data_IF_343959572356
#
_entry.id   IF_343959572356
#
_cell.length_a   1.000
_cell.length_b   1.000
_cell.length_c   1.000
_cell.angle_alpha   90.00
_cell.angle_beta   90.00
_cell.angle_gamma   90.00
#
_symmetry.space_group_name_H-M   'P 1'
#
loop_
_entity.id
_entity.type
_entity.pdbx_description
1 polymer ?
#
# COMPACT_ATOMS: atom_id res chain seq x y z
N UNK A 1 3.67 -11.69 -1.54
CA UNK A 1 3.68 -10.87 -0.67
C UNK A 1 3.81 -9.34 -0.67
N UNK A 2 3.53 -8.40 -0.72
CA UNK A 2 3.88 -7.21 -0.63
C UNK A 2 4.89 -6.80 0.64
N UNK A 3 4.12 -7.15 2.02
CA UNK A 3 5.08 -6.77 2.81
C UNK A 3 6.36 -6.72 3.07
N UNK A 4 7.40 -7.40 2.63
CA UNK A 4 8.38 -7.92 2.69
C UNK A 4 9.66 -6.77 1.59
N UNK A 5 8.92 -6.76 0.47
CA UNK A 5 8.92 -5.57 -0.26
C UNK A 5 8.89 -4.69 -0.04
N UNK A 6 8.00 -3.75 0.30
CA UNK A 6 7.77 -2.66 1.37
C UNK A 6 8.91 -2.07 2.66
N UNK A 7 8.80 -2.84 3.39
CA UNK A 7 10.11 -3.38 4.37
C UNK A 7 11.25 -2.66 3.94
N UNK A 8 11.69 -3.93 2.97
CA UNK A 8 13.08 -3.57 1.98
C UNK A 8 13.31 -2.09 1.46
N UNK A 9 12.10 -1.42 1.24
CA UNK A 9 12.55 0.10 0.55
C UNK A 9 12.44 1.30 1.52
N UNK A 10 12.26 0.80 2.93
CA UNK A 10 12.11 1.37 4.08
C UNK A 10 10.82 2.09 4.36
N UNK A 11 9.15 0.76 3.76
CA UNK A 11 8.21 1.27 4.00
C UNK A 11 7.79 1.30 5.79
N UNK A 12 7.63 1.68 6.47
CA UNK A 12 7.35 0.81 7.75
C UNK A 12 4.99 0.88 7.73
N UNK A 13 5.29 -0.27 8.59
CA UNK A 13 3.37 0.18 8.28
C UNK A 13 3.13 0.10 9.47
N UNK A 14 2.17 1.15 9.51
CA UNK A 14 1.91 2.28 10.57
C UNK A 14 0.19 1.46 10.87
N UNK A 15 -0.06 0.92 10.22
CA UNK A 15 -1.45 0.37 10.31
C UNK A 15 -1.91 -0.20 9.45
N UNK A 16 -2.59 -1.53 9.87
CA UNK A 16 -2.99 -2.36 8.50
C UNK A 16 -4.38 -2.84 9.65
N UNK A 17 -5.42 -2.72 9.26
CA UNK A 17 -6.83 -2.86 9.57
C UNK A 17 -8.34 -3.60 8.27
N UNK A 18 -8.82 -4.57 8.71
CA UNK A 18 -10.46 -4.78 8.10
C UNK A 18 -11.07 -4.59 8.93
N UNK A 19 -10.64 -3.70 10.41
CA UNK A 19 -11.81 -3.07 10.90
C UNK A 19 -12.35 -1.86 10.80
N UNK A 20 -12.92 -1.43 9.55
CA UNK A 20 -13.07 -0.26 9.58
C UNK A 20 -14.63 0.65 9.95
N UNK A 21 -14.59 1.45 10.50
CA UNK A 21 -15.87 2.29 10.61
C UNK A 21 -15.74 3.56 9.97
N UNK A 22 -16.67 3.66 9.18
CA UNK A 22 -16.61 4.71 8.31
C UNK A 22 -17.45 5.80 8.11
N UNK A 23 -17.29 6.91 7.80
CA UNK A 23 -18.19 7.59 7.33
C UNK A 23 -18.77 8.07 6.35
N UNK A 24 -19.78 8.18 5.70
CA UNK A 24 -20.46 8.09 4.59
C UNK A 24 -20.27 6.75 3.70
N UNK A 25 -19.88 6.97 2.33
CA UNK A 25 -19.85 6.02 0.94
C UNK A 25 -18.56 4.99 1.02
N UNK A 26 -18.18 5.40 2.39
CA UNK A 26 -16.29 4.94 2.04
C UNK A 26 -16.75 2.98 2.49
N UNK A 27 -16.66 2.35 1.18
CA UNK A 27 -16.74 0.68 1.44
C UNK A 27 -14.81 0.58 1.29
N UNK A 28 -14.38 0.53 2.22
CA UNK A 28 -13.00 0.05 1.99
C UNK A 28 -12.92 -1.40 3.19
N UNK A 29 -12.57 -2.98 2.01
CA UNK A 29 -12.79 -3.95 2.95
C UNK A 29 -11.25 -4.08 3.54
N UNK A 30 -10.30 -3.27 3.80
CA UNK A 30 -9.05 -3.16 4.70
C UNK A 30 -8.37 -1.79 4.01
N UNK A 31 -7.49 -1.33 4.97
CA UNK A 31 -7.04 0.03 5.06
C UNK A 31 -5.42 -0.16 5.33
N UNK A 32 -4.55 0.22 4.74
CA UNK A 32 -3.21 -0.22 4.84
C UNK A 32 -2.93 1.49 4.82
N UNK A 33 -1.86 1.65 5.99
CA UNK A 33 -0.98 3.35 6.43
C UNK A 33 0.27 2.89 6.19
N UNK A 34 1.23 2.63 5.09
CA UNK A 34 2.68 2.80 5.41
C UNK A 34 3.08 4.21 5.21
N UNK A 35 4.26 4.45 5.75
CA UNK A 35 5.52 5.71 5.84
C UNK A 35 6.24 5.02 5.04
N UNK A 36 6.73 6.00 4.74
CA UNK A 36 8.44 6.25 3.83
C UNK A 36 8.74 8.12 4.70
N UNK A 37 10.23 7.52 4.77
CA UNK A 37 11.23 8.68 5.13
C UNK A 37 11.12 9.61 3.77
N UNK A 38 10.79 9.65 2.39
CA UNK A 38 10.43 10.14 1.97
C UNK A 38 10.43 9.69 0.05
N UNK A 39 9.19 10.98 -0.50
CA UNK A 39 9.03 10.46 -1.96
C UNK A 39 10.23 9.21 -2.55
N UNK A 40 10.85 9.77 -3.11
CA UNK A 40 11.65 9.03 -4.03
C UNK A 40 11.72 7.40 -3.08
N UNK A 41 11.80 7.07 -1.96
CA UNK A 41 11.26 5.37 -1.65
C UNK A 41 9.92 5.23 -1.83
N UNK A 42 9.31 6.13 -1.99
CA UNK A 42 8.03 5.63 -2.41
C UNK A 42 7.82 5.13 -3.93
N UNK A 43 8.46 6.08 -4.81
CA UNK A 43 8.45 5.55 -6.08
C UNK A 43 9.38 4.56 -6.33
N UNK A 44 10.48 4.48 -5.60
CA UNK A 44 11.37 3.33 -5.96
C UNK A 44 11.01 1.59 -5.17
N UNK A 45 10.19 2.09 -4.70
CA UNK A 45 8.95 0.68 -4.14
C UNK A 45 7.97 0.38 -5.15
N UNK A 46 7.59 1.04 -5.18
CA UNK A 46 5.68 0.67 -6.48
C UNK A 46 6.38 0.52 -7.84
N UNK A 47 7.59 0.95 -8.02
CA UNK A 47 8.24 1.06 -9.34
C UNK A 47 9.14 -0.05 -9.69
N UNK A 48 9.42 -0.78 -8.81
CA UNK A 48 10.01 -2.22 -8.71
C UNK A 48 9.85 -3.39 -9.37
N UNK A 49 10.69 -4.04 -10.13
CA UNK A 49 10.42 -5.24 -10.89
C UNK A 49 9.91 -5.98 -9.72
N UNK A 50 10.34 -6.49 -8.45
CA UNK A 50 9.60 -7.08 -7.34
C UNK A 50 8.15 -7.19 -7.10
N UNK A 51 7.98 -5.33 -7.08
CA UNK A 51 6.67 -5.45 -6.56
C UNK A 51 5.63 -5.35 -7.87
N UNK A 52 6.33 -5.01 -9.03
CA UNK A 52 5.49 -5.45 -9.97
C UNK A 52 5.00 -6.65 -10.54
N UNK A 53 5.86 -7.53 -10.10
CA UNK A 53 5.58 -9.28 -10.29
C UNK A 53 4.48 -9.43 -9.70
N UNK A 54 3.97 -9.14 -8.23
CA UNK A 54 3.49 -9.45 -7.39
C UNK A 54 1.61 -8.58 -7.86
N UNK A 55 1.89 -7.86 -8.63
CA UNK A 55 0.87 -6.76 -9.11
C UNK A 55 -0.54 -7.43 -9.79
N UNK A 56 -0.07 -8.46 -11.02
CA UNK A 56 -0.73 -9.60 -11.33
C UNK A 56 -1.37 -10.15 -10.49
N UNK A 57 -1.10 -10.58 -9.18
CA UNK A 57 -2.10 -11.58 -8.36
C UNK A 57 -2.90 -10.36 -7.75
N UNK A 58 -2.97 -9.30 -8.01
CA UNK A 58 -3.87 -8.33 -7.34
C UNK A 58 -4.99 -7.92 -8.11
N UNK A 59 -5.03 -7.60 -9.26
CA UNK A 59 -5.82 -7.02 -10.07
C UNK A 59 -6.97 -8.09 -10.69
N UNK A 60 -6.99 -9.53 -10.37
CA UNK A 60 -7.50 -10.32 -10.99
C UNK A 60 -8.94 -10.45 -9.90
N UNK A 61 -8.31 -9.42 -8.52
CA UNK A 61 -9.85 -10.65 -7.25
C UNK A 61 -9.62 -8.75 -6.13
N UNK A 62 -9.05 -7.78 -6.39
CA UNK A 62 -8.85 -6.89 -5.69
C UNK A 62 -9.13 -5.21 -6.06
N UNK A 63 -10.04 -4.28 -6.37
CA UNK A 63 -10.01 -3.14 -6.82
C UNK A 63 -9.02 -2.35 -5.21
N UNK A 64 -8.16 -1.68 -5.44
CA UNK A 64 -7.35 -1.42 -4.79
C UNK A 64 -7.55 0.41 -5.16
N UNK A 65 -7.59 1.44 -3.94
CA UNK A 65 -6.99 2.75 -4.32
C UNK A 65 -5.94 2.54 -3.54
N UNK A 66 -5.13 3.56 -4.21
CA UNK A 66 -3.80 3.95 -3.35
C UNK A 66 -3.58 5.98 -3.54
N UNK A 67 -3.28 6.36 -2.35
CA UNK A 67 -3.17 7.73 -2.47
C UNK A 67 -1.83 7.74 -1.65
N UNK A 68 -1.19 8.29 -1.83
CA UNK A 68 0.44 9.77 -1.17
C UNK A 68 0.22 10.36 -0.79
N UNK A 69 0.34 11.01 0.22
CA UNK A 69 0.33 12.10 1.38
C UNK A 69 1.68 12.48 1.85
N UNK A 70 2.07 13.63 1.23
CA UNK A 70 3.21 14.21 2.30
C UNK A 70 2.88 15.62 2.92
N UNK A 71 3.49 15.65 3.82
CA UNK A 71 3.88 16.29 4.79
C UNK A 71 4.54 17.00 5.11
#
# INVERSE_FOLDING_TARGET
MAGPIVERYGGEYLLRSDRIIAAKDWQAKKIVIIKFDNQIKVDRCFQSDEYEEITPLREGSIISRFVVVES
#
